data_IF_716390502322
#
_entry.id   IF_716390502322
#
_cell.length_a   1.000
_cell.length_b   1.000
_cell.length_c   1.000
_cell.angle_alpha   90.00
_cell.angle_beta   90.00
_cell.angle_gamma   90.00
#
_symmetry.space_group_name_H-M   'P 1'
#
loop_
_entity.id
_entity.type
_entity.pdbx_description
1 polymer ?
#
# COMPACT_ATOMS: atom_id res chain seq x y z
N UNK A 1 32.93 5.81 -4.05
CA UNK A 1 31.86 5.09 -3.40
C UNK A 1 30.76 5.18 -2.74
N UNK A 2 30.85 6.52 -2.28
CA UNK A 2 29.25 7.44 -1.76
C UNK A 2 28.29 7.60 -2.64
N UNK A 3 28.52 7.44 -3.71
CA UNK A 3 28.11 7.30 -5.15
C UNK A 3 27.09 6.38 -5.56
N UNK A 4 27.52 5.20 -5.37
CA UNK A 4 26.97 3.73 -5.05
C UNK A 4 26.08 3.64 -4.09
N UNK A 5 26.43 3.81 -2.88
CA UNK A 5 25.42 3.84 -1.99
C UNK A 5 24.49 4.43 -1.89
N UNK A 6 24.13 6.25 -2.43
CA UNK A 6 23.43 6.79 -2.84
C UNK A 6 22.43 6.53 -3.47
N UNK A 7 22.87 5.83 -5.08
CA UNK A 7 22.02 5.55 -5.86
C UNK A 7 21.24 4.04 -5.41
N UNK A 8 21.95 3.12 -4.93
CA UNK A 8 21.24 1.86 -4.46
C UNK A 8 20.00 2.58 -2.98
N UNK A 9 20.14 3.54 -2.33
CA UNK A 9 19.46 4.24 -1.72
C UNK A 9 18.11 4.62 -1.99
N UNK A 10 18.46 5.61 -3.37
CA UNK A 10 17.20 5.55 -4.36
C UNK A 10 16.55 4.64 -5.15
N UNK A 11 16.83 3.57 -5.46
CA UNK A 11 16.42 2.41 -6.06
C UNK A 11 15.70 1.63 -5.42
N UNK A 12 16.16 1.32 -3.89
CA UNK A 12 15.34 0.94 -2.68
C UNK A 12 14.03 1.77 -2.42
N UNK A 13 14.16 2.82 -1.87
CA UNK A 13 13.08 3.75 -1.84
C UNK A 13 12.31 4.14 -3.14
N UNK A 14 12.50 3.99 -4.20
CA UNK A 14 11.75 3.97 -5.36
C UNK A 14 10.49 2.52 -5.54
N UNK A 15 11.59 1.28 -5.67
CA UNK A 15 11.04 0.28 -4.91
C UNK A 15 9.88 -0.16 -3.86
N UNK A 16 10.23 0.45 -2.90
CA UNK A 16 9.19 0.69 -1.70
C UNK A 16 7.83 1.34 -2.02
N UNK A 17 8.09 2.56 -2.79
CA UNK A 17 6.93 3.15 -3.43
C UNK A 17 6.68 2.45 -4.55
N UNK A 18 6.86 1.65 -5.11
CA UNK A 18 6.35 0.97 -6.39
C UNK A 18 5.30 -0.15 -6.02
N UNK A 19 5.91 -0.20 -4.87
CA UNK A 19 5.41 -2.03 -3.96
C UNK A 19 4.36 -1.85 -3.18
N UNK A 20 4.17 -0.24 -2.70
CA UNK A 20 3.36 0.27 -1.69
C UNK A 20 1.87 0.25 -3.02
N UNK A 21 2.15 1.01 -3.93
CA UNK A 21 1.14 1.28 -4.79
C UNK A 21 0.64 0.19 -5.43
N UNK A 22 1.47 -1.07 -5.75
CA UNK A 22 0.89 -2.60 -6.09
C UNK A 22 -0.15 -3.15 -5.13
N UNK A 23 0.21 -3.06 -3.54
CA UNK A 23 -0.69 -3.70 -2.81
C UNK A 23 -2.21 -2.56 -2.84
N UNK A 24 -1.65 -1.04 -2.73
CA UNK A 24 -2.86 0.08 -2.80
C UNK A 24 -4.27 -0.84 -4.36
N UNK A 25 -3.57 -0.99 -5.24
CA UNK A 25 -3.70 -1.31 -6.55
C UNK A 25 -4.77 -2.52 -6.21
N UNK A 26 -4.02 -3.60 -5.95
CA UNK A 26 -5.02 -5.04 -5.52
C UNK A 26 -5.89 -5.12 -4.30
N UNK A 27 -5.60 -3.73 -3.67
CA UNK A 27 -6.78 -3.58 -2.51
C UNK A 27 -8.04 -3.14 -3.34
N UNK A 28 -7.91 -2.02 -3.82
CA UNK A 28 -8.54 -0.99 -5.23
C UNK A 28 -9.39 -2.55 -5.58
N UNK A 29 -8.82 -2.92 -6.58
CA UNK A 29 -9.78 -3.57 -7.39
C UNK A 29 -10.37 -4.65 -6.00
N UNK A 30 -10.20 -4.98 -5.21
CA UNK A 30 -10.79 -5.91 -4.54
C UNK A 30 -12.24 -5.48 -3.79
N UNK A 31 -11.78 -4.23 -3.74
CA UNK A 31 -13.25 -3.71 -2.81
C UNK A 31 -14.07 -2.96 -4.40
N UNK A 32 -13.62 -2.85 -5.47
CA UNK A 32 -14.32 -2.16 -6.09
C UNK A 32 -15.24 -3.27 -7.01
N UNK A 33 -14.36 -4.90 -7.15
CA UNK A 33 -15.50 -6.02 -6.99
C UNK A 33 -16.75 -5.86 -5.99
N UNK A 34 -16.74 -5.64 -4.88
CA UNK A 34 -17.23 -5.47 -3.35
C UNK A 34 -18.48 -4.11 -3.84
N UNK A 35 -18.76 -3.33 -5.08
CA UNK A 35 -19.21 -2.27 -5.11
C UNK A 35 -18.96 -0.90 -3.94
N UNK A 36 -18.06 -0.93 -3.64
CA UNK A 36 -17.06 0.02 -2.90
C UNK A 36 -16.87 1.33 -3.91
N UNK A 37 -16.93 2.22 -3.55
CA UNK A 37 -16.28 3.56 -4.23
C UNK A 37 -14.86 3.58 -3.62
N UNK A 38 -14.23 3.52 -4.74
CA UNK A 38 -12.46 3.35 -4.47
C UNK A 38 -11.74 4.84 -5.11
N UNK A 39 -11.28 5.10 -3.95
CA UNK A 39 -10.50 6.80 -4.77
C UNK A 39 -9.46 6.43 -5.64
N UNK A 40 -9.12 8.10 -6.77
CA UNK A 40 -8.09 7.93 -7.26
C UNK A 40 -6.94 8.04 -6.42
N UNK A 41 -5.54 8.09 -7.15
CA UNK A 41 -3.99 7.94 -6.75
C UNK A 41 -3.79 8.92 -5.31
N UNK A 42 -4.71 9.83 -4.78
CA UNK A 42 -3.94 10.55 -3.82
C UNK A 42 -5.12 10.42 -2.43
N UNK A 43 -5.88 9.29 -2.65
CA UNK A 43 -7.12 8.36 -1.87
C UNK A 43 -6.53 7.07 -1.09
N UNK A 44 -5.42 7.14 -0.96
CA UNK A 44 -4.90 5.52 -0.46
C UNK A 44 -5.71 5.79 0.97
N UNK A 45 -5.97 6.49 1.82
CA UNK A 45 -6.76 6.50 2.73
C UNK A 45 -8.17 6.51 3.22
N UNK A 46 -8.78 6.65 2.03
CA UNK A 46 -9.91 6.55 2.18
C UNK A 46 -10.50 4.95 1.42
N UNK A 47 -9.37 4.36 1.21
CA UNK A 47 -9.75 2.94 1.28
C UNK A 47 -9.32 1.96 1.99
N UNK A 48 -9.22 2.31 3.12
CA UNK A 48 -8.54 1.86 4.31
C UNK A 48 -10.27 2.01 5.24
N UNK A 49 -10.60 2.75 5.35
CA UNK A 49 -12.20 2.32 6.07
C UNK A 49 -13.55 1.36 5.48
N UNK A 50 -13.46 1.90 4.15
CA UNK A 50 -14.40 0.42 3.11
C UNK A 50 -13.71 -0.89 3.11
N UNK A 51 -12.15 -0.78 3.28
CA UNK A 51 -11.49 -2.35 3.72
C UNK A 51 -12.28 -2.74 4.61
N UNK A 52 -12.22 -2.11 6.21
CA UNK A 52 -12.61 -2.35 7.68
C UNK A 52 -14.28 -2.48 7.31
N UNK A 53 -15.02 -1.74 6.21
CA UNK A 53 -16.39 -2.03 6.27
C UNK A 53 -16.72 -3.27 5.76
N UNK A 54 -15.79 -4.21 4.56
CA UNK A 54 -15.79 -4.73 3.72
C UNK A 54 -15.70 -6.08 4.80
N UNK A 55 -14.81 -5.94 5.60
CA UNK A 55 -14.35 -7.41 6.94
C UNK A 55 -15.78 -7.48 7.36
N UNK A 56 -16.19 -6.59 7.84
CA UNK A 56 -17.62 -6.29 9.19
C UNK A 56 -18.77 -7.09 8.53
N UNK A 57 -19.03 -6.81 7.30
CA UNK A 57 -19.95 -7.20 6.70
C UNK A 57 -19.96 -9.08 5.39
N UNK A 58 -18.79 -9.06 5.35
CA UNK A 58 -18.38 -10.30 5.08
C UNK A 58 -18.60 -11.67 5.91
N UNK A 59 -19.40 -12.77 4.95
CA UNK A 59 -19.98 -13.88 6.49
C UNK A 59 -18.90 -15.29 5.16
N UNK A 60 -18.52 -14.46 4.01
CA UNK A 60 -17.46 -16.03 3.74
C UNK A 60 -16.86 -16.35 4.19
N UNK A 61 -16.29 -17.15 4.98
CA UNK A 61 -14.84 -17.38 5.39
C UNK A 61 -13.64 -17.19 4.45
N UNK A 62 -13.58 -17.60 3.16
CA UNK A 62 -12.43 -17.70 2.58
C UNK A 62 -12.33 -16.34 1.85
N UNK A 63 -13.07 -15.20 1.56
CA UNK A 63 -13.12 -14.18 1.66
C UNK A 63 -13.10 -13.00 2.09
N UNK A 64 -13.29 -13.68 3.82
CA UNK A 64 -12.86 -12.48 5.32
C UNK A 64 -11.68 -12.81 5.10
N UNK A 65 -10.73 -13.62 4.78
CA UNK A 65 -9.49 -14.34 4.82
C UNK A 65 -8.96 -13.15 3.80
N UNK A 66 -9.33 -13.23 2.42
CA UNK A 66 -8.71 -12.47 1.90
C UNK A 66 -8.69 -10.88 1.67
N UNK A 67 -9.68 -10.43 2.38
CA UNK A 67 -9.80 -9.31 2.94
C UNK A 67 -8.83 -8.59 4.12
N UNK A 68 -8.81 -9.59 5.06
CA UNK A 68 -8.02 -9.57 6.45
C UNK A 68 -6.79 -9.45 5.62
N UNK A 69 -6.36 -10.72 5.16
CA UNK A 69 -4.88 -10.49 3.90
C UNK A 69 -4.58 -9.10 3.61
N UNK A 70 -5.24 -8.47 3.29
CA UNK A 70 -5.29 -6.76 2.41
C UNK A 70 -5.19 -5.57 3.08
N UNK A 71 -6.09 -5.94 4.74
CA UNK A 71 -5.77 -4.83 5.44
C UNK A 71 -4.17 -5.05 5.93
N UNK A 72 -3.68 -5.97 5.85
CA UNK A 72 -2.46 -6.79 6.79
C UNK A 72 -1.66 -5.61 5.94
N UNK A 73 -1.64 -5.99 4.52
CA UNK A 73 -0.87 -5.42 3.31
C UNK A 73 -1.22 -3.89 2.78
N UNK A 74 -1.95 -3.34 3.30
CA UNK A 74 -2.68 -1.63 3.37
C UNK A 74 -1.71 -1.23 4.87
N UNK A 75 -1.77 -1.82 5.49
CA UNK A 75 -1.03 -1.47 6.89
C UNK A 75 0.52 -1.35 7.15
N UNK A 76 0.99 -2.36 5.90
CA UNK A 76 2.31 -2.01 5.35
C UNK A 76 3.04 -0.85 4.83
N UNK A 77 1.70 -0.28 3.50
CA UNK A 77 1.76 0.72 2.97
C UNK A 77 2.41 2.18 4.29
N UNK A 78 2.12 2.16 5.42
CA UNK A 78 1.86 3.12 6.10
C UNK A 78 3.80 3.21 6.56
N UNK A 79 4.50 1.64 6.32
CA UNK A 79 5.35 1.98 6.99
C UNK A 79 6.80 2.31 5.44
N UNK A 80 6.19 1.52 4.76
CA UNK A 80 7.13 1.00 3.45
C UNK A 80 6.68 2.91 2.56
N UNK A 81 6.16 3.59 2.55
CA UNK A 81 5.84 4.75 1.90
C UNK A 81 6.84 6.08 2.67
N UNK A 82 6.60 6.31 3.89
CA UNK A 82 7.66 6.89 4.55
C UNK A 82 8.84 6.65 4.57
N UNK A 83 8.88 5.34 4.89
CA UNK A 83 10.56 4.60 4.42
C UNK A 83 11.04 4.45 3.03
N UNK A 84 10.12 4.45 2.11
CA UNK A 84 10.62 4.91 0.80
C UNK A 84 11.20 6.32 0.28
N UNK A 85 10.49 6.90 0.65
CA UNK A 85 10.71 8.72 0.45
C UNK A 85 11.59 9.13 1.75
N UNK A 86 12.14 8.67 2.98
CA UNK A 86 13.06 8.89 3.70
C UNK A 86 14.57 8.15 2.70
N UNK A 87 14.52 7.47 2.45
CA UNK A 87 15.76 6.32 1.61
C UNK A 87 16.30 7.35 0.15
N UNK A 88 14.96 7.96 -0.44
CA UNK A 88 15.39 8.99 -1.29
C UNK A 88 15.79 9.68 -1.32
N UNK A 89 15.27 11.20 0.17
CA UNK A 89 15.61 11.79 0.69
C UNK A 89 17.43 12.38 1.13
N UNK A 90 17.53 10.61 2.23
CA UNK A 90 18.37 10.75 2.71
C UNK A 90 19.96 10.51 1.95
N UNK A 91 19.69 9.76 0.73
CA UNK A 91 20.68 9.88 -0.46
C UNK A 91 21.07 11.35 -0.95
N UNK A 92 20.16 12.27 -0.66
CA UNK A 92 20.40 13.72 -1.59
C UNK A 92 21.20 14.79 -0.87
N UNK A 93 21.52 14.46 0.45
CA UNK A 93 22.44 15.08 1.31
C UNK A 93 23.76 14.68 1.23
#
# INVERSE_FOLDING_TARGET
>A
MENTLAQVSVYFGTLLILVSNVIWYRTKITLKKKGYDVGWINKHFDDYPNLLKAIGIESSPSELKRLTFHKNLMLAIWVLYPLGILLIFSSSK
#
